data_IF_854248066627
#
_entry.id   IF_854248066627
#
_cell.length_a   1.000
_cell.length_b   1.000
_cell.length_c   1.000
_cell.angle_alpha   90.00
_cell.angle_beta   90.00
_cell.angle_gamma   90.00
#
_symmetry.space_group_name_H-M   'P 1'
#
loop_
_entity.id
_entity.type
_entity.pdbx_description
1 polymer ?
#
# COMPACT_ATOMS: atom_id res chain seq x y z
N UNK A 1 -1.73 0.94 -0.96
CA UNK A 1 -0.96 -0.11 -0.30
C UNK A 1 -2.56 -0.74 1.01
N UNK A 2 -2.40 0.44 1.55
CA UNK A 2 -4.00 -0.30 2.64
C UNK A 2 -4.83 -1.15 2.34
N UNK A 3 -5.57 -0.97 1.12
CA UNK A 3 -6.61 -1.32 0.69
C UNK A 3 -6.68 -3.37 0.35
N UNK A 4 -5.44 -3.16 -0.31
CA UNK A 4 -4.83 -4.32 -1.06
C UNK A 4 -4.47 -5.18 -0.61
N UNK A 5 -3.38 -4.47 0.60
CA UNK A 5 -2.52 -5.29 1.92
C UNK A 5 -3.76 -6.00 2.79
N UNK A 6 -4.74 -4.93 3.25
CA UNK A 6 -5.62 -5.66 4.35
C UNK A 6 -6.69 -6.00 3.67
N UNK A 7 -7.17 -6.29 2.40
CA UNK A 7 -8.39 -7.29 1.36
C UNK A 7 -7.79 -8.70 1.41
N UNK A 8 -6.16 -8.67 1.35
CA UNK A 8 -5.69 -9.73 0.72
C UNK A 8 -5.32 -10.98 2.57
N UNK A 9 -4.69 -9.75 3.44
CA UNK A 9 -4.50 -10.08 4.60
C UNK A 9 -5.80 -10.65 5.46
N UNK A 10 -6.43 -10.26 6.01
CA UNK A 10 -7.59 -10.06 6.26
C UNK A 10 -9.12 -9.80 5.92
N UNK A 11 -9.41 -9.08 4.87
CA UNK A 11 -10.44 -9.38 4.35
C UNK A 11 -11.31 -10.12 3.53
N UNK A 12 -10.55 -11.13 3.24
CA UNK A 12 -10.97 -12.35 2.96
C UNK A 12 -11.47 -12.82 1.53
N UNK A 13 -10.46 -11.48 0.93
CA UNK A 13 -10.12 -11.65 -0.78
C UNK A 13 -8.94 -12.30 -1.14
N UNK A 14 -9.05 -12.60 -2.43
CA UNK A 14 -7.71 -12.71 -3.19
C UNK A 14 -7.71 -12.24 -4.41
N UNK A 15 -6.38 -12.96 -4.91
CA UNK A 15 -5.72 -12.14 -5.87
C UNK A 15 -6.94 -12.19 -7.05
N UNK A 16 -7.20 -13.47 -7.51
CA UNK A 16 -8.43 -13.93 -7.90
C UNK A 16 -9.80 -13.18 -8.15
N UNK A 17 -10.14 -12.62 -6.66
CA UNK A 17 -11.48 -11.93 -6.26
C UNK A 17 -11.49 -11.34 -7.22
N UNK A 18 -12.70 -10.76 -7.56
CA UNK A 18 -13.48 -10.24 -8.54
C UNK A 18 -14.83 -9.43 -8.47
N UNK A 19 -14.37 -8.07 -9.37
CA UNK A 19 -15.37 -6.90 -8.53
C UNK A 19 -15.74 -6.31 -10.21
N UNK A 20 -17.08 -5.93 -10.67
CA UNK A 20 -17.78 -5.24 -11.30
C UNK A 20 -16.87 -4.01 -11.53
N UNK A 21 -16.11 -3.95 -12.63
CA UNK A 21 -15.78 -2.50 -13.12
C UNK A 21 -16.84 -1.89 -13.72
N UNK A 22 -17.50 -1.13 -13.39
CA UNK A 22 -18.91 -0.69 -13.66
C UNK A 22 -19.02 1.35 -12.72
N UNK A 23 -19.38 1.95 -13.79
CA UNK A 23 -19.79 3.33 -13.21
C UNK A 23 -20.47 3.06 -11.58
N UNK A 24 -19.50 3.90 -11.05
CA UNK A 24 -19.82 3.61 -9.08
C UNK A 24 -19.87 5.01 -8.68
N UNK A 25 -20.99 5.35 -7.62
CA UNK A 25 -21.43 6.18 -7.33
C UNK A 25 -22.01 5.95 -5.94
N UNK A 26 -21.34 6.59 -4.90
CA UNK A 26 -21.54 6.12 -3.63
C UNK A 26 -21.95 7.85 -2.68
N UNK A 27 -23.48 7.77 -2.25
CA UNK A 27 -24.01 9.14 -2.08
C UNK A 27 -24.05 10.33 -3.29
N UNK A 28 -23.27 11.51 -2.77
CA UNK A 28 -22.78 12.44 -3.72
C UNK A 28 -21.58 12.35 -4.27
N UNK A 29 -20.70 11.36 -4.33
CA UNK A 29 -18.95 10.96 -5.30
C UNK A 29 -19.34 9.92 -5.84
N UNK A 30 -19.28 10.59 -7.47
CA UNK A 30 -18.49 9.37 -8.41
C UNK A 30 -17.05 9.40 -8.48
N UNK A 31 -16.87 7.85 -8.44
CA UNK A 31 -15.68 7.38 -8.80
C UNK A 31 -15.57 7.41 -10.45
N UNK A 32 -14.63 7.19 -11.02
CA UNK A 32 -14.17 7.04 -12.09
C UNK A 32 -12.45 5.95 -12.36
N UNK A 33 -12.47 5.53 -13.36
CA UNK A 33 -11.04 5.11 -13.89
C UNK A 33 -10.63 6.23 -14.44
N UNK A 34 -9.53 6.21 -14.22
CA UNK A 34 -8.61 7.10 -15.61
C UNK A 34 -8.94 7.78 -16.66
N UNK A 35 -9.05 6.59 -17.35
CA UNK A 35 -9.45 6.56 -19.20
C UNK A 35 -10.93 6.84 -19.44
N UNK A 36 -11.54 6.85 -18.22
CA UNK A 36 -13.13 6.65 -18.07
C UNK A 36 -13.93 5.88 -18.66
N UNK A 37 -13.28 4.61 -19.04
CA UNK A 37 -13.36 3.30 -19.67
C UNK A 37 -13.98 2.39 -18.26
N UNK A 38 -14.67 1.36 -18.80
CA UNK A 38 -15.32 -0.19 -17.54
C UNK A 38 -14.76 -1.49 -18.18
N UNK A 39 -14.66 -2.51 -17.64
CA UNK A 39 -13.95 -3.60 -17.63
C UNK A 39 -14.99 -4.91 -17.48
N UNK A 40 -16.06 -4.21 -17.05
CA UNK A 40 -16.72 -4.95 -15.82
C UNK A 40 -16.21 -5.96 -15.04
N UNK A 41 -16.40 -6.99 -15.04
CA UNK A 41 -16.43 -8.29 -14.07
C UNK A 41 -14.53 -8.36 -14.04
N UNK A 42 -13.88 -8.02 -13.18
CA UNK A 42 -12.04 -7.60 -13.53
C UNK A 42 -11.66 -8.05 -11.71
N UNK A 43 -10.93 -8.91 -12.34
CA UNK A 43 -9.98 -9.19 -10.93
C UNK A 43 -8.83 -8.55 -9.85
N UNK A 44 -8.89 -8.59 -8.67
CA UNK A 44 -7.89 -8.32 -7.77
C UNK A 44 -6.87 -7.78 -8.32
N UNK A 45 -5.88 -9.06 -9.12
CA UNK A 45 -4.64 -9.15 -9.87
C UNK A 45 -4.72 -8.12 -11.22
N UNK A 46 -5.72 -7.41 -11.51
CA UNK A 46 -6.01 -7.13 -13.11
C UNK A 46 -5.50 -5.68 -12.63
N UNK A 47 -6.68 -5.22 -11.80
CA UNK A 47 -7.07 -4.03 -11.56
C UNK A 47 -5.80 -3.44 -10.49
N UNK A 48 -4.93 -3.90 -9.83
CA UNK A 48 -3.41 -3.96 -9.60
C UNK A 48 -2.55 -3.62 -10.41
N UNK A 49 -2.66 -4.41 -11.43
CA UNK A 49 -1.67 -4.81 -12.87
C UNK A 49 -2.21 -3.12 -13.61
N UNK A 50 -3.34 -2.84 -13.76
CA UNK A 50 -3.99 -2.08 -14.41
C UNK A 50 -4.28 -0.60 -14.17
N UNK A 51 -3.99 -0.45 -12.38
CA UNK A 51 -4.27 0.55 -11.92
C UNK A 51 -6.32 1.03 -11.95
N UNK A 52 -7.21 0.36 -11.72
CA UNK A 52 -8.43 0.27 -12.43
C UNK A 52 -8.93 0.72 -10.38
N UNK A 53 -9.54 2.20 -10.91
CA UNK A 53 -9.56 2.52 -9.52
C UNK A 53 -11.16 1.81 -9.15
N UNK A 54 -12.00 1.53 -10.13
CA UNK A 54 -13.63 1.40 -9.52
C UNK A 54 -13.22 0.13 -8.69
N UNK A 55 -12.73 -0.60 -9.17
CA UNK A 55 -12.52 -2.16 -8.12
C UNK A 55 -11.90 -1.82 -7.33
N UNK A 56 -10.89 -1.31 -6.82
CA UNK A 56 -10.14 -0.04 -5.97
C UNK A 56 -10.89 0.07 -4.91
N UNK A 57 -11.49 0.95 -4.93
CA UNK A 57 -12.91 1.42 -4.09
C UNK A 57 -13.88 0.84 -3.70
N UNK A 58 -14.69 -0.16 -4.48
CA UNK A 58 -15.50 -1.67 -4.32
C UNK A 58 -14.86 -2.33 -3.80
N UNK A 59 -13.62 -2.70 -3.67
CA UNK A 59 -13.02 -3.68 -2.51
C UNK A 59 -12.55 -2.83 -1.49
N UNK A 60 -12.40 -1.84 -1.51
CA UNK A 60 -12.34 -1.35 0.16
C UNK A 60 -13.52 -0.77 0.62
N UNK A 61 -14.89 -0.91 -0.01
CA UNK A 61 -15.88 -0.79 0.40
C UNK A 61 -16.55 -2.21 0.71
N UNK A 62 -15.89 -3.38 0.38
CA UNK A 62 -16.20 -4.85 0.93
C UNK A 62 -16.15 -5.27 2.05
N UNK A 63 -14.54 -4.68 2.14
CA UNK A 63 -13.61 -4.90 3.51
C UNK A 63 -14.35 -3.98 5.04
N UNK A 64 -14.77 -2.75 4.40
CA UNK A 64 -14.79 -2.03 5.09
C UNK A 64 -13.18 -1.05 5.23
N UNK A 65 -14.06 0.56 5.42
CA UNK A 65 -13.15 1.40 5.08
C UNK A 65 -11.99 1.87 6.70
N UNK A 66 -12.52 1.15 7.66
CA UNK A 66 -11.96 1.30 9.19
C UNK A 66 -10.75 0.17 9.07
N UNK A 67 -10.96 -1.07 8.16
CA UNK A 67 -9.87 -2.09 7.71
C UNK A 67 -8.74 -1.62 7.08
N UNK A 68 -8.77 -0.54 6.30
CA UNK A 68 -8.24 -0.40 5.21
C UNK A 68 -7.58 0.59 5.85
N UNK A 69 -7.72 1.37 6.48
CA UNK A 69 -7.17 2.95 7.35
C UNK A 69 -6.30 2.37 8.26
N UNK A 70 -6.53 1.15 9.17
CA UNK A 70 -5.50 0.16 10.28
C UNK A 70 -4.65 0.25 9.55
N UNK A 71 -4.90 -0.45 8.55
CA UNK A 71 -3.50 -1.53 7.88
C UNK A 71 -2.74 -0.17 7.18
N UNK A 72 -3.54 1.01 6.93
CA UNK A 72 -2.21 2.51 6.55
C UNK A 72 -1.41 2.65 7.67
N UNK A 73 -2.19 2.83 8.77
CA UNK A 73 -1.20 2.79 9.46
C UNK A 73 -0.34 2.35 10.53
N UNK A 74 -0.68 1.04 10.09
CA UNK A 74 0.15 -0.28 10.49
C UNK A 74 1.25 0.02 9.59
N UNK A 75 0.97 0.62 8.42
CA UNK A 75 2.20 0.27 7.49
C UNK A 75 3.36 1.35 7.27
N UNK A 76 2.90 2.49 8.89
CA UNK A 76 3.45 3.51 9.39
C UNK A 76 3.10 4.80 8.53
N UNK A 77 1.54 5.27 7.93
CA UNK A 77 1.79 6.04 7.21
C UNK A 77 1.01 7.29 8.58
N UNK A 78 1.25 8.31 9.32
CA UNK A 78 0.85 8.49 10.84
C UNK A 78 0.52 10.01 10.26
N UNK A 79 0.84 10.52 8.87
CA UNK A 79 -0.53 11.72 8.04
C UNK A 79 -1.85 11.78 8.55
N UNK A 80 -2.60 10.29 8.51
CA UNK A 80 -3.75 10.11 8.65
C UNK A 80 -4.63 10.60 9.55
N UNK A 81 -5.84 11.31 9.15
CA UNK A 81 -6.46 12.16 9.97
C UNK A 81 -8.36 10.82 9.96
N UNK A 82 -8.87 11.72 10.81
CA UNK A 82 -10.48 11.14 10.90
C UNK A 82 -11.38 11.01 9.69
N UNK A 83 -10.96 12.25 9.24
CA UNK A 83 -11.78 12.61 7.80
C UNK A 83 -11.11 11.56 6.13
N UNK A 84 -10.22 10.83 6.82
CA UNK A 84 -9.68 9.79 5.21
C UNK A 84 -10.13 8.72 5.78
N UNK A 85 -11.04 8.56 6.62
CA UNK A 85 -12.04 7.53 6.72
C UNK A 85 -13.33 7.61 5.53
N UNK A 86 -12.84 7.48 4.53
CA UNK A 86 -13.47 7.56 3.47
C UNK A 86 -13.39 6.60 2.21
N UNK A 87 -14.29 6.33 1.37
CA UNK A 87 -13.59 5.71 0.45
C UNK A 87 -12.39 6.19 -0.67
N UNK A 88 -12.33 7.07 -0.30
CA UNK A 88 -11.23 8.32 -1.68
C UNK A 88 -9.73 7.83 -0.73
N UNK A 89 -9.81 7.36 0.52
CA UNK A 89 -8.26 6.30 1.19
C UNK A 89 -8.07 5.21 -0.02
N UNK A 90 -9.51 4.67 -0.47
CA UNK A 90 -8.83 3.58 -1.28
C UNK A 90 -8.10 3.78 -2.99
N UNK A 91 -7.96 5.42 -2.74
CA UNK A 91 -6.96 5.51 -4.31
C UNK A 91 -5.97 6.61 -4.05
N UNK A 92 -5.54 6.86 -2.33
CA UNK A 92 -4.67 7.87 -1.73
C UNK A 92 -5.16 8.91 -1.77
N UNK A 93 -6.36 9.15 -1.50
CA UNK A 93 -7.26 10.39 -1.22
C UNK A 93 -6.84 11.13 -0.29
N UNK A 94 -5.85 11.30 0.31
CA UNK A 94 -5.79 11.72 2.05
C UNK A 94 -5.57 13.29 1.45
N UNK A 95 -6.27 13.89 3.78
CA UNK A 95 -5.99 15.05 3.83
C UNK A 95 -4.67 15.82 4.05
N UNK A 96 -4.19 15.09 4.03
CA UNK A 96 -2.30 15.58 4.59
C UNK A 96 -1.34 15.41 3.80
N UNK A 97 -1.98 14.07 2.56
CA UNK A 97 -1.11 13.44 2.05
C UNK A 97 -0.30 12.63 2.97
N UNK A 98 0.88 12.04 2.05
CA UNK A 98 2.15 10.70 2.86
C UNK A 98 3.26 11.17 2.35
N UNK A 99 4.08 11.44 3.19
CA UNK A 99 5.90 11.52 2.84
C UNK A 99 6.33 10.88 2.22
N UNK A 100 7.24 11.13 1.65
CA UNK A 100 8.32 9.96 0.81
C UNK A 100 8.73 9.19 1.90
N UNK A 101 8.90 9.23 2.96
CA UNK A 101 9.90 8.65 3.95
C UNK A 101 8.61 7.38 4.61
N UNK A 102 7.47 7.88 4.75
CA UNK A 102 6.10 7.23 5.13
C UNK A 102 6.07 6.09 4.07
N UNK A 103 5.97 6.76 2.60
CA UNK A 103 5.00 5.84 1.71
C UNK A 103 6.53 4.43 1.44
N UNK A 104 8.13 5.41 1.08
CA UNK A 104 9.32 4.12 1.06
C UNK A 104 8.79 3.07 2.09
N UNK A 105 8.55 3.43 3.42
CA UNK A 105 8.85 2.40 4.76
C UNK A 105 7.72 1.63 4.49
N UNK A 106 6.34 1.92 4.18
CA UNK A 106 5.45 1.85 3.71
C UNK A 106 5.67 -0.10 2.31
N UNK A 107 6.41 0.66 1.70
CA UNK A 107 6.68 -0.35 0.47
C UNK A 107 8.02 -1.61 0.77
N UNK A 108 8.96 -0.75 1.20
CA UNK A 108 9.93 -1.88 2.11
C UNK A 108 9.20 -2.64 3.09
N UNK A 109 8.00 -2.24 3.94
CA UNK A 109 7.43 -3.32 4.57
C UNK A 109 7.16 -4.57 3.61
N UNK A 110 6.30 -4.31 2.56
CA UNK A 110 6.26 -5.46 1.49
C UNK A 110 7.19 -6.03 1.12
N UNK A 111 8.15 -5.78 0.78
CA UNK A 111 9.87 -6.23 0.21
C UNK A 111 10.55 -6.96 0.97
N UNK A 112 10.10 -6.67 3.05
CA UNK A 112 10.73 -6.92 3.91
C UNK A 112 9.68 -8.25 4.23
N UNK A 113 9.22 -9.15 4.06
CA UNK A 113 7.90 -10.16 3.95
C UNK A 113 6.70 -9.85 4.85
N UNK A 114 6.53 -8.32 4.97
CA UNK A 114 5.61 -7.91 6.06
C UNK A 114 5.86 -7.23 7.22
N UNK A 115 6.85 -7.27 7.63
CA UNK A 115 7.52 -6.46 8.81
C UNK A 115 7.85 -5.21 8.13
N UNK A 116 7.37 -3.93 9.10
CA UNK A 116 7.83 -3.14 9.03
C UNK A 116 8.75 -3.20 10.14
N UNK A 117 9.94 -2.15 9.89
CA UNK A 117 10.76 -1.58 10.24
C UNK A 117 10.57 0.32 10.52
N UNK A 118 10.93 0.74 11.63
CA UNK A 118 10.67 2.06 11.57
C UNK A 118 12.46 2.60 10.95
N UNK A 119 11.97 4.08 10.43
CA UNK A 119 13.28 4.57 9.85
C UNK A 119 14.04 4.43 10.83
N UNK A 120 15.55 4.87 10.72
CA UNK A 120 16.42 5.34 11.08
C UNK A 120 17.57 6.25 10.66
N UNK A 121 18.08 6.98 11.17
CA UNK A 121 18.85 8.37 10.38
C UNK A 121 20.31 8.21 11.08
N UNK A 122 20.28 7.62 11.95
CA UNK A 122 21.95 7.50 12.81
C UNK A 122 21.64 6.54 14.06
N UNK A 123 23.12 5.68 14.17
CA UNK A 123 23.04 4.62 14.86
C UNK A 123 23.82 5.14 15.86
N UNK A 124 24.73 5.84 15.99
CA UNK A 124 25.11 6.51 17.06
C UNK A 124 25.55 8.50 17.15
N UNK A 125 25.71 8.65 18.27
CA UNK A 125 26.06 10.02 17.84
C UNK A 125 26.91 10.41 19.29
N UNK A 126 27.98 11.14 18.61
CA UNK A 126 29.48 11.14 19.61
C UNK A 126 29.33 12.04 19.60
N UNK A 127 30.13 12.66 20.94
CA UNK A 127 31.00 13.90 20.73
C UNK A 127 31.99 14.11 20.29
N UNK A 128 33.00 15.55 21.01
CA UNK A 128 33.79 15.88 19.97
C UNK A 128 35.07 14.67 20.62
N UNK A 129 35.01 14.36 21.63
CA UNK A 129 36.19 13.80 23.06
C UNK A 129 35.61 11.99 22.14
N UNK A 130 34.68 11.34 21.07
CA UNK A 130 34.34 10.03 20.99
C UNK A 130 33.41 9.32 21.83
N UNK A 131 32.74 10.30 22.94
CA UNK A 131 31.55 9.50 23.51
C UNK A 131 30.23 9.53 23.54
N UNK A 132 29.92 8.33 23.56
CA UNK A 132 28.16 8.26 22.77
C UNK A 132 27.32 9.17 23.38
N UNK A 133 27.09 10.03 22.70
CA UNK A 133 25.17 10.48 23.38
C UNK A 133 24.45 10.28 23.46
N UNK A 134 24.24 9.20 22.20
CA UNK A 134 23.02 8.00 21.59
C UNK A 134 23.49 7.13 21.05
N UNK A 135 22.48 6.26 21.47
CA UNK A 135 22.95 5.09 20.94
C UNK A 135 21.70 4.46 20.65
N UNK A 136 21.58 3.78 18.82
CA UNK A 136 20.73 3.25 18.52
C UNK A 136 20.68 2.36 17.54
N UNK A 137 21.81 1.49 18.29
CA UNK A 137 22.63 0.34 16.85
C UNK A 137 21.64 -0.98 16.84
N UNK A 138 21.21 -0.93 18.21
CA UNK A 138 20.33 -2.37 18.47
C UNK A 138 18.99 -2.25 19.09
N UNK A 139 18.76 -0.88 18.22
CA UNK A 139 17.38 -0.26 19.30
C UNK A 139 16.64 -0.60 17.49
N UNK A 140 15.63 -1.08 17.19
CA UNK A 140 15.00 -1.33 16.17
C UNK A 140 13.64 -1.51 16.44
N UNK A 141 12.75 -0.84 16.19
CA UNK A 141 11.37 -0.83 16.40
C UNK A 141 10.77 -1.82 15.51
N UNK A 142 9.90 -2.79 15.24
CA UNK A 142 9.79 -3.50 14.31
C UNK A 142 8.05 -4.19 14.94
N UNK A 143 7.55 -4.15 13.94
CA UNK A 143 6.17 -4.90 13.89
C UNK A 143 5.58 -5.46 12.20
N UNK A 144 4.88 -7.13 13.06
CA UNK A 144 4.21 -7.50 11.55
C UNK A 144 3.40 -6.70 11.34
N UNK A 145 2.78 -6.23 9.86
CA UNK A 145 1.55 -5.48 9.31
C UNK A 145 1.08 -6.52 9.05
N UNK A 146 2.10 -7.46 7.89
CA UNK A 146 0.74 -8.39 7.07
C UNK A 146 1.97 -9.79 7.18
N UNK A 147 0.93 -10.89 6.34
CA UNK A 147 1.57 -12.22 6.71
C UNK A 147 2.79 -12.28 5.53
N UNK A 148 3.61 -12.84 6.05
CA UNK A 148 4.44 -13.33 4.59
C UNK A 148 4.20 -14.01 2.97
N UNK A 149 2.89 -14.64 3.51
CA UNK A 149 2.61 -14.72 2.18
C UNK A 149 1.47 -13.94 1.28
N UNK A 150 0.99 -13.09 2.00
CA UNK A 150 0.10 -11.83 1.99
C UNK A 150 1.56 -10.71 1.06
N UNK A 151 2.64 -10.20 1.71
CA UNK A 151 3.50 -9.87 1.01
C UNK A 151 3.96 -10.44 -0.11
N UNK A 152 4.15 -11.74 -0.22
CA UNK A 152 4.62 -12.24 -1.59
C UNK A 152 3.60 -11.97 -2.41
N UNK A 153 2.90 -12.68 -2.25
CA UNK A 153 1.14 -12.28 -3.42
C UNK A 153 1.34 -10.97 -4.03
N UNK A 154 1.32 -9.47 -3.28
CA UNK A 154 1.67 -8.59 -3.27
C UNK A 154 2.80 -8.02 -4.44
N UNK A 155 3.85 -8.76 -4.08
CA UNK A 155 5.53 -8.79 -4.92
C UNK A 155 4.41 -9.02 -5.87
N UNK A 156 4.19 -10.09 -5.97
CA UNK A 156 3.99 -10.98 -7.46
C UNK A 156 3.19 -10.31 -8.40
N UNK A 157 1.99 -9.66 -7.73
CA UNK A 157 1.20 -8.83 -8.19
C UNK A 157 1.49 -7.34 -9.03
N UNK A 158 2.58 -6.97 -8.11
CA UNK A 158 3.24 -5.54 -8.64
C UNK A 158 4.11 -5.74 -9.75
N UNK A 159 5.00 -7.03 -10.09
CA UNK A 159 5.60 -7.51 -11.46
C UNK A 159 5.13 -7.21 -12.20
N UNK A 160 3.54 -7.88 -12.45
CA UNK A 160 2.64 -7.53 -13.51
C UNK A 160 2.44 -6.06 -14.04
N UNK A 161 2.47 -5.09 -12.88
CA UNK A 161 2.71 -3.85 -13.22
C UNK A 161 3.56 -3.22 -14.24
N UNK A 162 4.72 -3.66 -13.76
CA UNK A 162 5.85 -3.57 -14.96
C UNK A 162 6.01 -4.67 -16.00
N UNK A 163 5.36 -5.27 -15.89
CA UNK A 163 5.71 -6.32 -17.24
C UNK A 163 4.66 -6.43 -18.48
N UNK A 164 3.05 -5.85 -17.81
CA UNK A 164 2.15 -5.46 -18.70
C UNK A 164 1.10 -4.52 -18.31
N UNK A 165 1.28 -4.01 -17.14
CA UNK A 165 0.81 -3.40 -16.38
C UNK A 165 1.28 -1.12 -16.86
N UNK A 166 0.50 -0.62 -15.95
CA UNK A 166 1.11 0.70 -16.10
C UNK A 166 2.75 1.21 -15.92
N UNK A 167 3.17 0.70 -15.65
CA UNK A 167 4.47 0.79 -15.19
C UNK A 167 5.64 0.08 -15.89
N UNK A 168 5.36 -0.19 -17.49
CA UNK A 168 6.26 -0.29 -18.28
C UNK A 168 7.60 0.28 -19.08
N UNK A 169 7.16 1.45 -18.92
CA UNK A 169 8.31 2.24 -19.13
C UNK A 169 9.46 2.57 -17.91
N UNK A 170 8.96 2.12 -16.49
CA UNK A 170 9.81 2.21 -15.52
C UNK A 170 10.19 0.58 -15.50
N UNK A 171 10.55 -0.25 -16.10
CA UNK A 171 11.22 -1.23 -16.48
C UNK A 171 12.73 -1.21 -16.75
N UNK A 172 13.30 -1.97 -16.31
CA UNK A 172 14.82 -2.02 -16.55
C UNK A 172 16.01 -3.17 -16.36
N UNK A 173 16.58 -3.50 -17.29
CA UNK A 173 17.42 -4.90 -16.91
C UNK A 173 18.37 -4.64 -15.29
N UNK A 174 17.82 -5.69 -14.72
CA UNK A 174 18.71 -5.04 -13.49
C UNK A 174 19.12 -6.99 -13.21
N UNK A 175 20.45 -6.93 -12.68
CA UNK A 175 20.65 -8.57 -12.00
C UNK A 175 20.46 -8.58 -11.09
N UNK A 176 20.16 -7.58 -10.37
CA UNK A 176 19.31 -7.28 -8.89
C UNK A 176 17.56 -8.42 -8.85
N UNK A 177 17.92 -9.36 -8.90
CA UNK A 177 16.17 -10.23 -9.23
C UNK A 177 15.95 -10.28 -7.80
#
# INVERSE_FOLDING_TARGET
>A
IGCYAAALDAGGKTLASVQDDAPFTVGSKTFNNYDKSFGGFTSIRWAITKSINIVTVKTLQDIGVELGYKYAEDFGISTLTDSDKNLSLALGGLTKGVTNLELTGAYATIANGGVYLEPKFYTQVLDHDGNVLLDKTNTQNTRTVIKDTTAWLLTDAMKDVLTQGTGKLARFDSQIA
#
